data_IF_331193063214
#
_entry.id   IF_331193063214
#
_cell.length_a   1.000
_cell.length_b   1.000
_cell.length_c   1.000
_cell.angle_alpha   90.00
_cell.angle_beta   90.00
_cell.angle_gamma   90.00
#
_symmetry.space_group_name_H-M   'P 1'
#
loop_
_entity.id
_entity.type
_entity.pdbx_description
1 polymer ?
#
# COMPACT_ATOMS: atom_id res chain seq x y z
N UNK A 1 17.99 30.33 -19.03
CA UNK A 1 17.03 29.17 -18.30
C UNK A 1 16.78 28.45 -19.34
N UNK A 2 17.26 26.81 -18.74
CA UNK A 2 16.99 25.82 -20.11
C UNK A 2 15.15 25.85 -20.17
N UNK A 3 15.03 25.56 -21.50
CA UNK A 3 13.11 25.46 -21.90
C UNK A 3 13.18 23.94 -22.42
N UNK A 4 11.65 23.15 -21.75
CA UNK A 4 11.15 22.79 -22.17
C UNK A 4 10.01 22.17 -22.77
N UNK A 5 10.13 20.97 -23.68
CA UNK A 5 8.65 21.13 -24.36
C UNK A 5 8.22 19.61 -23.51
N UNK A 6 7.19 19.90 -23.27
CA UNK A 6 5.71 19.23 -22.43
C UNK A 6 5.02 18.61 -23.02
N UNK A 7 4.77 17.35 -23.07
CA UNK A 7 3.15 17.20 -23.65
C UNK A 7 2.31 16.45 -21.89
N UNK A 8 0.91 16.85 -22.08
CA UNK A 8 0.01 16.78 -21.30
C UNK A 8 -1.28 16.22 -21.99
N UNK A 9 -2.37 15.01 -21.14
CA UNK A 9 -3.48 14.67 -21.32
C UNK A 9 -3.72 14.41 -20.41
N UNK A 10 -5.41 14.27 -20.48
CA UNK A 10 -6.11 13.60 -19.54
C UNK A 10 -6.67 12.33 -20.12
N UNK A 11 -7.43 12.11 -19.22
CA UNK A 11 -8.26 10.81 -20.13
C UNK A 11 -9.91 11.08 -19.82
N UNK A 12 -10.09 11.16 -21.25
CA UNK A 12 -11.50 11.84 -21.55
C UNK A 12 -12.53 10.34 -21.83
N UNK A 13 -13.70 10.15 -20.75
CA UNK A 13 -14.47 8.96 -21.32
C UNK A 13 -15.15 8.98 -22.24
N UNK A 14 -15.78 7.87 -23.19
CA UNK A 14 -16.43 8.16 -23.67
C UNK A 14 -17.49 6.64 -23.30
N UNK A 15 -18.62 7.13 -23.38
CA UNK A 15 -19.49 6.33 -23.22
C UNK A 15 -20.93 5.85 -24.24
N UNK A 16 -21.30 5.19 -24.68
CA UNK A 16 -22.56 4.80 -24.94
C UNK A 16 -24.20 4.21 -24.47
N UNK A 17 -25.78 4.62 -24.77
CA UNK A 17 -26.46 3.74 -24.24
C UNK A 17 -27.08 3.11 -25.28
N UNK A 18 -27.03 1.74 -24.55
CA UNK A 18 -28.15 0.68 -25.42
C UNK A 18 -28.56 -0.25 -24.52
N UNK A 19 -29.73 -0.49 -25.54
CA UNK A 19 -30.64 -2.06 -24.47
C UNK A 19 -29.84 -3.46 -25.24
N UNK A 20 -30.00 -4.45 -24.48
CA UNK A 20 -29.74 -5.25 -24.92
C UNK A 20 -30.79 -6.59 -24.41
N UNK A 21 -31.40 -7.26 -25.35
CA UNK A 21 -32.33 -8.25 -24.79
C UNK A 21 -31.75 -9.69 -23.91
N UNK A 22 -31.44 -10.02 -23.12
CA UNK A 22 -30.52 -11.34 -22.46
C UNK A 22 -31.55 -11.80 -21.68
N UNK A 23 -31.09 -13.32 -21.31
CA UNK A 23 -31.63 -13.70 -19.98
C UNK A 23 -30.97 -13.45 -18.14
N UNK A 24 -30.20 -12.64 -18.89
CA UNK A 24 -29.49 -12.17 -17.36
C UNK A 24 -28.41 -11.32 -17.54
N UNK A 25 -28.59 -9.99 -16.57
CA UNK A 25 -27.28 -8.95 -16.26
C UNK A 25 -26.44 -9.15 -16.90
N UNK A 26 -25.62 -10.62 -16.48
CA UNK A 26 -24.60 -11.34 -16.79
C UNK A 26 -24.21 -11.11 -18.57
N UNK A 27 -25.12 -11.65 -18.93
CA UNK A 27 -25.13 -12.14 -20.44
C UNK A 27 -25.31 -10.69 -21.37
N UNK A 28 -26.62 -9.54 -20.85
CA UNK A 28 -26.86 -8.80 -21.10
C UNK A 28 -25.08 -7.89 -21.65
N UNK A 29 -24.73 -7.60 -19.97
CA UNK A 29 -23.09 -6.99 -20.21
C UNK A 29 -22.28 -7.51 -21.47
N UNK A 30 -21.67 -9.03 -21.35
CA UNK A 30 -21.65 -9.42 -22.43
C UNK A 30 -21.61 -9.26 -23.90
N UNK A 31 -22.46 -9.26 -23.90
CA UNK A 31 -23.40 -8.54 -25.07
C UNK A 31 -22.92 -7.00 -25.60
N UNK A 32 -23.23 -6.53 -24.67
CA UNK A 32 -22.58 -5.30 -24.13
C UNK A 32 -20.94 -4.78 -24.40
N UNK A 33 -20.03 -5.82 -24.02
CA UNK A 33 -18.47 -5.75 -24.87
C UNK A 33 -18.59 -6.54 -25.90
N UNK A 34 -18.99 -7.05 -26.32
CA UNK A 34 -18.87 -7.95 -27.69
C UNK A 34 -19.26 -7.05 -29.21
N UNK A 35 -20.22 -6.15 -28.61
CA UNK A 35 -20.68 -5.41 -29.50
C UNK A 35 -20.00 -4.05 -29.89
N UNK A 36 -19.17 -4.13 -31.32
CA UNK A 36 -18.40 -2.69 -31.86
C UNK A 36 -18.30 -1.80 -32.20
N UNK A 37 -20.31 -1.43 -32.41
CA UNK A 37 -20.62 -0.32 -32.91
C UNK A 37 -20.86 1.00 -31.84
N UNK A 38 -20.21 2.03 -31.89
CA UNK A 38 -19.89 3.32 -31.29
C UNK A 38 -20.25 4.09 -31.69
N UNK A 39 -21.68 4.06 -32.73
CA UNK A 39 -22.20 5.63 -33.69
C UNK A 39 -23.08 6.10 -33.00
N UNK A 40 -23.30 5.85 -31.51
CA UNK A 40 -24.54 6.87 -30.56
C UNK A 40 -23.29 6.87 -29.51
N UNK A 41 -21.91 7.13 -29.71
CA UNK A 41 -20.60 7.32 -28.83
C UNK A 41 -21.23 8.81 -28.31
N UNK A 42 -20.75 8.90 -27.09
CA UNK A 42 -20.95 10.40 -26.31
C UNK A 42 -19.76 10.85 -25.27
N UNK A 43 -19.26 11.58 -25.50
CA UNK A 43 -17.76 12.20 -24.68
C UNK A 43 -18.62 12.71 -23.03
N UNK A 44 -17.65 11.77 -22.25
CA UNK A 44 -17.94 12.65 -20.77
C UNK A 44 -17.13 13.55 -20.47
N UNK A 45 -17.18 15.01 -20.79
CA UNK A 45 -16.15 15.92 -20.00
C UNK A 45 -16.28 16.30 -18.72
N UNK A 46 -17.60 15.67 -17.67
CA UNK A 46 -17.88 16.27 -16.33
C UNK A 46 -16.68 14.99 -15.69
N UNK A 47 -16.76 13.69 -15.79
CA UNK A 47 -16.07 12.74 -15.55
C UNK A 47 -14.69 12.53 -16.54
N UNK A 48 -13.96 14.08 -16.53
CA UNK A 48 -12.71 13.40 -17.48
C UNK A 48 -11.92 13.43 -15.99
N UNK A 49 -10.72 13.03 -16.35
CA UNK A 49 -9.81 12.77 -14.82
C UNK A 49 -8.69 13.48 -15.25
N UNK A 50 -7.84 13.44 -13.90
CA UNK A 50 -6.92 14.57 -13.91
C UNK A 50 -5.62 14.34 -15.21
N UNK A 51 -5.11 15.21 -15.44
CA UNK A 51 -4.06 15.87 -16.65
C UNK A 51 -2.51 15.26 -15.63
N UNK A 52 -1.92 14.58 -16.69
CA UNK A 52 -1.05 14.16 -16.50
C UNK A 52 0.55 13.86 -17.60
N UNK A 53 1.58 14.15 -17.27
CA UNK A 53 2.58 14.11 -18.53
C UNK A 53 2.75 13.10 -19.23
N UNK A 54 2.72 12.82 -20.57
CA UNK A 54 3.13 12.08 -21.50
C UNK A 54 4.18 12.23 -22.40
N UNK A 55 4.70 13.09 -22.21
CA UNK A 55 6.14 13.04 -22.80
C UNK A 55 6.68 14.72 -22.04
N UNK A 56 8.42 14.65 -22.29
CA UNK A 56 9.16 15.40 -21.89
C UNK A 56 9.98 15.52 -22.98
N UNK A 57 10.77 16.57 -23.41
CA UNK A 57 11.83 17.09 -24.77
C UNK A 57 12.65 18.25 -24.12
N UNK A 58 14.11 18.10 -23.98
CA UNK A 58 14.87 18.88 -24.05
C UNK A 58 14.94 19.98 -25.43
N UNK A 59 14.55 21.36 -25.11
CA UNK A 59 14.38 22.48 -26.26
C UNK A 59 12.58 22.92 -26.11
N UNK A 60 12.78 24.06 -27.02
CA UNK A 60 11.49 25.03 -27.63
C UNK A 60 11.06 24.05 -28.98
N UNK A 61 9.67 23.73 -28.71
CA UNK A 61 8.78 22.76 -29.45
C UNK A 61 9.98 21.85 -30.41
N UNK A 62 10.14 21.02 -29.24
CA UNK A 62 10.94 19.64 -29.62
C UNK A 62 10.18 18.27 -29.67
N UNK A 63 8.90 18.01 -29.16
CA UNK A 63 8.16 17.49 -29.48
C UNK A 63 8.67 16.53 -30.43
N UNK A 64 8.55 15.29 -30.17
CA UNK A 64 8.91 14.02 -31.37
C UNK A 64 10.02 14.15 -32.17
N UNK A 65 10.54 15.25 -31.78
CA UNK A 65 11.73 15.55 -32.92
C UNK A 65 13.11 14.83 -31.97
N UNK A 66 13.40 14.38 -31.51
CA UNK A 66 14.23 13.65 -30.06
C UNK A 66 14.27 12.88 -29.60
N UNK A 67 14.69 12.19 -28.57
CA UNK A 67 14.53 11.31 -27.39
C UNK A 67 13.88 11.94 -26.32
N UNK A 68 12.59 11.58 -26.06
CA UNK A 68 11.90 12.12 -24.94
C UNK A 68 12.69 11.94 -23.75
N UNK A 69 13.09 12.52 -22.85
CA UNK A 69 13.22 12.73 -21.30
C UNK A 69 12.24 12.11 -20.59
N UNK A 70 13.19 11.15 -19.71
CA UNK A 70 12.21 10.31 -18.89
C UNK A 70 11.32 11.39 -17.95
N UNK A 71 10.26 11.27 -17.84
CA UNK A 71 8.99 11.72 -16.82
C UNK A 71 9.00 11.23 -15.16
N UNK A 72 8.97 11.79 -14.55
CA UNK A 72 9.37 11.64 -12.77
C UNK A 72 7.82 10.73 -12.81
N UNK A 73 7.46 9.75 -12.47
CA UNK A 73 6.00 8.84 -12.10
C UNK A 73 5.10 9.68 -11.31
N UNK A 74 5.02 10.64 -10.60
CA UNK A 74 4.53 11.32 -9.87
C UNK A 74 3.91 12.44 -10.81
N UNK A 75 4.24 12.56 -11.89
CA UNK A 75 3.45 13.14 -12.83
C UNK A 75 2.96 12.04 -14.04
N UNK A 76 2.41 11.56 -13.22
CA UNK A 76 1.84 10.29 -14.45
C UNK A 76 0.26 10.24 -13.87
N UNK A 77 -0.84 9.47 -14.43
CA UNK A 77 -2.13 9.54 -14.00
C UNK A 77 -2.26 9.01 -13.05
N UNK A 78 -2.85 8.99 -11.71
CA UNK A 78 -2.75 8.05 -10.31
C UNK A 78 -3.66 6.80 -10.41
N UNK A 79 -3.99 6.32 -11.64
CA UNK A 79 -4.33 4.65 -12.06
C UNK A 79 -3.25 3.94 -12.43
N UNK A 80 -2.45 4.95 -13.37
CA UNK A 80 -1.39 4.48 -13.60
C UNK A 80 -0.13 3.95 -13.16
N UNK A 81 -0.07 5.14 -11.81
CA UNK A 81 0.61 5.20 -10.66
C UNK A 81 0.40 3.90 -9.79
N UNK A 82 -0.79 3.66 -9.65
CA UNK A 82 -1.15 2.65 -8.81
C UNK A 82 -1.13 0.95 -9.23
N UNK A 83 -1.39 1.01 -10.40
CA UNK A 83 -0.65 -0.04 -11.27
C UNK A 83 0.70 -0.46 -11.24
N UNK A 84 1.61 0.31 -11.89
CA UNK A 84 2.82 0.01 -11.78
C UNK A 84 3.23 -0.20 -10.19
N UNK A 85 2.44 0.61 -9.20
CA UNK A 85 3.03 0.35 -8.31
C UNK A 85 2.54 -1.10 -7.32
N UNK A 86 1.46 -1.33 -8.16
CA UNK A 86 0.98 -3.29 -7.85
C UNK A 86 2.21 -4.10 -8.26
N UNK A 87 2.60 -4.21 -8.80
CA UNK A 87 3.74 -5.06 -9.58
C UNK A 87 4.72 -5.24 -8.22
N UNK A 88 4.93 -4.38 -7.78
CA UNK A 88 6.38 -3.72 -6.87
C UNK A 88 5.73 -4.64 -5.60
N UNK A 89 4.05 -4.18 -5.19
CA UNK A 89 3.56 -4.45 -4.48
C UNK A 89 3.37 -6.43 -4.23
N UNK A 90 3.39 -6.54 -5.00
CA UNK A 90 2.77 -8.34 -5.47
C UNK A 90 4.00 -8.84 -5.66
N UNK A 91 5.03 -8.61 -6.16
CA UNK A 91 6.26 -8.85 -5.78
C UNK A 91 7.30 -9.00 -4.40
N UNK A 92 6.73 -8.02 -3.11
CA UNK A 92 6.95 -7.84 -1.92
C UNK A 92 6.58 -9.20 -1.12
N UNK A 93 4.73 -8.92 -1.37
CA UNK A 93 3.80 -9.89 -0.79
C UNK A 93 4.38 -11.77 -1.09
N UNK A 94 5.26 -11.40 -2.02
CA UNK A 94 5.47 -13.31 -2.80
C UNK A 94 7.06 -13.48 -2.07
N UNK A 95 7.79 -12.48 -2.09
CA UNK A 95 8.77 -12.51 -1.04
C UNK A 95 8.83 -12.76 0.85
N UNK A 96 7.76 -12.63 0.88
CA UNK A 96 7.20 -12.94 2.50
C UNK A 96 6.04 -13.99 2.43
N UNK A 97 5.74 -14.17 1.48
CA UNK A 97 4.96 -15.72 1.46
C UNK A 97 5.78 -16.81 0.97
N UNK A 98 6.87 -16.69 0.98
CA UNK A 98 8.44 -17.24 0.54
C UNK A 98 9.19 -17.76 1.95
N UNK A 99 9.01 -19.15 2.50
CA UNK A 99 9.74 -19.48 3.43
C UNK A 99 11.30 -19.06 3.05
N UNK A 100 11.83 -18.05 2.85
CA UNK A 100 12.98 -17.57 2.82
C UNK A 100 13.96 -17.04 4.19
N UNK A 101 14.75 -17.28 4.01
CA UNK A 101 16.36 -17.35 4.90
C UNK A 101 16.60 -16.19 5.79
N UNK A 102 17.57 -15.63 6.95
CA UNK A 102 17.02 -15.14 7.95
C UNK A 102 17.81 -13.44 7.29
N UNK A 103 18.78 -13.64 5.94
CA UNK A 103 19.29 -12.86 5.73
C UNK A 103 18.49 -11.85 4.49
N UNK A 104 17.51 -12.46 3.97
CA UNK A 104 16.66 -11.76 3.25
C UNK A 104 15.34 -11.20 3.98
N UNK A 105 15.65 -10.60 5.22
CA UNK A 105 14.40 -10.18 6.19
C UNK A 105 15.08 -8.55 5.93
N UNK A 106 16.50 -8.12 6.08
CA UNK A 106 16.37 -6.51 6.03
C UNK A 106 16.30 -5.84 5.20
N UNK A 107 16.77 -6.22 3.82
CA UNK A 107 16.70 -5.83 2.66
C UNK A 107 14.92 -6.09 2.41
N UNK A 108 14.23 -7.00 2.75
CA UNK A 108 12.50 -7.12 2.47
C UNK A 108 12.12 -5.68 3.13
N UNK A 109 12.71 -5.32 4.32
CA UNK A 109 12.00 -4.73 5.01
C UNK A 109 12.11 -3.48 4.76
N UNK A 110 13.04 -2.68 4.14
CA UNK A 110 13.61 -1.52 3.85
C UNK A 110 13.01 -1.33 2.55
N UNK A 111 12.76 -2.47 1.29
CA UNK A 111 12.46 -2.23 0.16
C UNK A 111 10.41 -2.45 0.20
N UNK A 112 10.23 -3.10 1.45
CA UNK A 112 8.74 -2.95 1.93
C UNK A 112 8.26 -1.22 2.67
N UNK A 113 9.09 -0.69 3.69
CA UNK A 113 9.19 0.31 3.94
C UNK A 113 9.17 1.56 2.62
N UNK A 114 9.63 1.59 1.92
CA UNK A 114 10.06 2.11 0.66
C UNK A 114 8.28 1.83 -0.65
N UNK A 115 7.79 0.95 -0.82
CA UNK A 115 6.44 0.69 -1.22
C UNK A 115 5.69 1.21 -0.86
N UNK A 116 5.46 1.12 0.66
CA UNK A 116 4.49 1.72 1.63
C UNK A 116 4.42 3.23 1.50
N UNK A 117 5.47 3.85 1.21
CA UNK A 117 5.90 5.37 1.42
C UNK A 117 5.24 5.89 -0.03
N UNK A 118 5.46 5.12 -0.84
CA UNK A 118 4.87 5.35 -2.47
C UNK A 118 3.58 5.14 -2.30
N UNK A 119 2.95 4.25 -2.33
CA UNK A 119 1.39 3.80 -1.61
C UNK A 119 0.85 4.96 -1.42
N UNK A 120 1.55 5.09 0.28
CA UNK A 120 0.23 6.45 0.84
C UNK A 120 1.09 7.91 -0.12
N UNK A 121 2.14 8.37 -0.68
CA UNK A 121 2.14 8.96 -1.48
C UNK A 121 1.00 9.38 -2.85
N UNK A 122 0.94 7.81 -3.29
CA UNK A 122 -0.19 7.74 -4.42
C UNK A 122 -1.38 8.19 -3.74
N UNK A 123 -1.91 7.82 -2.71
CA UNK A 123 -3.67 7.83 -2.44
C UNK A 123 -3.73 9.40 -1.56
N UNK A 124 -2.57 9.93 -1.43
CA UNK A 124 -2.32 11.31 -1.20
C UNK A 124 -2.18 11.93 -2.07
N UNK A 125 -2.42 11.81 -3.42
CA UNK A 125 -2.07 12.66 -4.74
C UNK A 125 -0.61 13.28 -4.66
N UNK A 126 0.08 12.91 -4.05
CA UNK A 126 1.50 13.64 -3.40
C UNK A 126 2.57 12.80 -4.13
N UNK A 127 3.80 13.50 -4.14
CA UNK A 127 4.90 13.35 -4.55
C UNK A 127 5.35 12.23 -4.41
N UNK A 128 6.06 11.14 -5.17
CA UNK A 128 7.07 9.90 -4.83
C UNK A 128 7.80 10.86 -3.90
N UNK A 129 8.10 9.56 -2.86
CA UNK A 129 9.38 9.51 -2.09
C UNK A 129 10.78 9.56 -3.10
N UNK A 130 11.63 10.65 -2.18
CA UNK A 130 13.04 10.63 -2.66
C UNK A 130 13.42 9.23 -2.41
N UNK A 131 14.65 8.46 -3.14
CA UNK A 131 14.63 7.16 -3.20
C UNK A 131 15.78 7.15 -2.22
N UNK A 132 16.35 8.18 -1.39
CA UNK A 132 17.22 8.35 -0.49
C UNK A 132 16.45 8.77 0.57
N UNK A 133 15.08 9.05 0.51
CA UNK A 133 14.60 9.91 1.73
C UNK A 133 14.26 9.15 2.98
N UNK A 134 14.71 9.27 4.82
CA UNK A 134 14.90 8.57 5.78
C UNK A 134 13.40 8.34 5.62
N UNK A 135 12.64 7.20 5.46
CA UNK A 135 11.38 6.80 5.57
C UNK A 135 10.88 6.31 6.81
N UNK A 136 9.77 6.37 7.47
CA UNK A 136 9.32 6.13 8.68
C UNK A 136 9.02 4.86 8.75
N UNK A 137 9.67 3.79 9.51
CA UNK A 137 9.25 2.75 9.34
C UNK A 137 8.58 2.40 10.67
N UNK A 138 6.92 1.91 10.02
CA UNK A 138 6.14 1.60 10.96
C UNK A 138 6.40 0.57 11.80
N UNK A 139 6.11 0.00 12.96
CA UNK A 139 6.47 -0.72 13.90
C UNK A 139 4.68 -1.04 14.39
N UNK A 140 4.39 -1.81 14.38
CA UNK A 140 2.77 -2.79 14.63
C UNK A 140 3.05 -3.54 15.76
N UNK A 141 2.04 -3.01 16.28
CA UNK A 141 2.39 -3.51 18.08
C UNK A 141 1.44 -4.74 18.96
N UNK A 142 0.04 -4.59 17.30
CA UNK A 142 -0.69 -5.70 17.89
C UNK A 142 -1.42 -5.66 16.25
N UNK A 143 -1.12 -7.44 15.90
CA UNK A 143 -2.00 -7.95 14.77
C UNK A 143 -2.37 -9.35 15.18
N UNK A 144 -3.92 -9.88 14.91
CA UNK A 144 -4.54 -11.00 14.79
C UNK A 144 -5.35 -11.00 13.60
N UNK A 145 -5.39 -12.44 13.22
CA UNK A 145 -6.17 -12.76 11.89
C UNK A 145 -7.11 -13.81 11.99
N UNK A 146 -8.29 -14.22 11.37
CA UNK A 146 -9.84 -14.42 11.65
C UNK A 146 -9.72 -16.15 11.78
N UNK A 147 -8.36 -16.61 11.79
CA UNK A 147 -8.27 -18.52 11.91
C UNK A 147 -7.25 -17.97 13.13
N UNK A 148 -6.91 -17.01 14.28
CA UNK A 148 -6.87 -17.14 15.11
C UNK A 148 -7.52 -17.07 16.20
N UNK A 149 -8.67 -16.14 15.84
CA UNK A 149 -10.25 -15.87 16.44
C UNK A 149 -10.68 -17.02 16.06
N UNK A 150 -11.12 -17.86 15.14
CA UNK A 150 -11.74 -19.11 14.63
C UNK A 150 -11.14 -20.26 15.49
N UNK A 151 -9.84 -20.85 16.07
CA UNK A 151 -9.36 -21.39 17.07
C UNK A 151 -9.56 -21.11 18.32
N UNK A 152 -9.71 -19.80 18.57
CA UNK A 152 -10.36 -19.65 19.95
C UNK A 152 -11.49 -19.57 20.21
N UNK A 153 -12.29 -19.63 19.42
CA UNK A 153 -13.99 -19.76 19.46
C UNK A 153 -13.70 -21.26 20.10
N UNK A 154 -13.40 -22.05 18.85
CA UNK A 154 -13.35 -23.85 19.55
C UNK A 154 -12.84 -24.22 20.82
N UNK A 155 -11.89 -23.18 21.20
CA UNK A 155 -11.39 -23.33 22.69
C UNK A 155 -12.24 -22.50 24.00
N UNK A 156 -13.08 -21.74 23.32
CA UNK A 156 -14.10 -21.50 24.55
C UNK A 156 -15.43 -22.17 24.23
N UNK A 157 -15.74 -23.14 22.71
CA UNK A 157 -17.06 -23.98 22.88
C UNK A 157 -16.42 -24.72 23.42
N UNK A 158 -15.50 -25.75 23.57
CA UNK A 158 -14.77 -26.69 24.27
C UNK A 158 -14.83 -26.56 26.01
N UNK A 159 -14.30 -25.21 26.39
CA UNK A 159 -14.19 -24.80 27.67
C UNK A 159 -15.53 -24.42 28.52
N UNK A 160 -16.58 -23.82 27.76
CA UNK A 160 -17.67 -23.24 28.38
C UNK A 160 -19.35 -24.06 28.18
N UNK A 161 -20.15 -24.74 29.23
CA UNK A 161 -20.87 -25.30 29.21
C UNK A 161 -22.06 -24.73 28.54
N UNK A 162 -21.95 -23.10 28.77
CA UNK A 162 -23.00 -22.15 28.49
C UNK A 162 -22.61 -22.19 26.75
N UNK A 163 -21.81 -22.35 26.14
CA UNK A 163 -21.44 -22.65 24.65
C UNK A 163 -21.34 -23.68 24.02
N UNK A 164 -21.87 -25.14 25.11
CA UNK A 164 -21.38 -25.90 24.70
C UNK A 164 -22.49 -26.97 23.68
N UNK A 165 -23.82 -26.29 23.45
CA UNK A 165 -24.48 -26.37 22.49
C UNK A 165 -24.65 -25.76 21.27
N UNK A 166 -23.61 -24.84 21.34
CA UNK A 166 -23.52 -24.53 19.59
C UNK A 166 -22.54 -24.80 19.08
N UNK A 167 -22.76 -25.37 17.69
CA UNK A 167 -21.57 -26.04 17.11
C UNK A 167 -21.34 -24.74 16.65
N UNK A 168 -19.10 -25.11 16.45
CA UNK A 168 -18.99 -24.21 15.47
C UNK A 168 -19.08 -23.63 14.10
N UNK A 169 -19.88 -24.56 13.57
CA UNK A 169 -20.15 -24.84 12.37
C UNK A 169 -20.86 -23.76 11.59
N UNK A 170 -21.50 -23.68 12.90
CA UNK A 170 -22.94 -22.51 12.94
C UNK A 170 -22.57 -21.13 13.06
N UNK A 171 -20.98 -20.63 12.71
CA UNK A 171 -20.74 -19.50 12.86
C UNK A 171 -20.21 -19.47 11.47
N UNK A 172 -20.83 -18.41 10.92
CA UNK A 172 -19.97 -18.59 9.00
C UNK A 172 -18.76 -17.46 9.13
N UNK A 173 -18.01 -17.08 8.17
CA UNK A 173 -17.34 -16.66 7.72
C UNK A 173 -17.27 -15.03 7.64
N UNK A 174 -19.17 -14.66 7.24
CA UNK A 174 -19.36 -13.15 7.49
C UNK A 174 -19.55 -12.90 9.34
N UNK A 175 -19.74 -13.63 10.25
CA UNK A 175 -20.23 -13.33 10.88
C UNK A 175 -18.77 -13.19 12.19
N UNK A 176 -17.57 -13.70 11.39
CA UNK A 176 -16.00 -13.59 12.04
C UNK A 176 -15.70 -12.83 11.49
N UNK A 177 -15.70 -12.17 10.49
CA UNK A 177 -15.30 -10.79 9.64
C UNK A 177 -15.81 -9.81 10.49
N UNK A 178 -17.66 -9.89 10.46
CA UNK A 178 -17.76 -8.94 10.93
C UNK A 178 -17.51 -8.50 12.70
N UNK A 179 -17.57 -9.12 13.36
CA UNK A 179 -16.89 -9.43 14.91
C UNK A 179 -15.36 -9.10 14.71
N UNK A 180 -14.86 -9.64 14.25
CA UNK A 180 -12.89 -9.00 14.02
C UNK A 180 -13.20 -7.61 13.66
N UNK A 181 -13.72 -7.04 12.73
CA UNK A 181 -14.15 -5.38 12.10
C UNK A 181 -14.32 -4.89 13.91
N UNK A 182 -15.78 -5.16 14.07
CA UNK A 182 -16.40 -4.56 15.34
C UNK A 182 -15.32 -4.26 16.21
N UNK A 183 -14.41 -5.29 16.97
CA UNK A 183 -13.10 -5.88 17.74
C UNK A 183 -12.51 -3.95 17.90
N UNK A 184 -11.70 -4.77 16.29
CA UNK A 184 -10.55 -3.16 15.92
C UNK A 184 -11.39 -2.04 15.86
N UNK A 185 -12.51 -1.61 15.39
CA UNK A 185 -13.05 -0.49 15.18
C UNK A 185 -13.51 0.27 16.88
N UNK A 186 -13.63 -0.94 17.56
CA UNK A 186 -14.18 -0.46 19.42
C UNK A 186 -13.11 -0.63 19.75
N UNK A 187 -11.44 -1.13 19.83
CA UNK A 187 -10.31 -1.09 20.66
C UNK A 187 -9.82 0.16 20.71
N UNK A 188 -9.74 1.07 21.82
CA UNK A 188 -8.51 2.04 22.19
C UNK A 188 -7.34 1.58 22.31
N UNK A 189 -6.36 1.75 21.51
CA UNK A 189 -4.73 1.12 22.16
C UNK A 189 -3.92 2.31 22.31
N UNK A 190 -4.62 3.68 22.29
CA UNK A 190 -4.21 4.92 22.67
C UNK A 190 -2.69 5.08 24.29
N UNK A 191 -2.85 4.56 24.44
CA UNK A 191 -2.66 4.30 26.24
C UNK A 191 -0.89 2.91 25.79
N UNK A 192 -1.48 2.05 25.51
CA UNK A 192 -0.73 1.36 24.62
C UNK A 192 0.37 1.13 23.73
N UNK A 193 -0.04 2.39 23.02
CA UNK A 193 0.98 3.41 22.25
C UNK A 193 2.00 4.01 22.56
N UNK A 194 1.36 4.50 23.54
CA UNK A 194 2.00 5.90 24.01
C UNK A 194 3.08 5.23 24.67
N UNK A 195 2.99 4.02 25.58
CA UNK A 195 3.77 3.29 26.65
C UNK A 195 5.09 2.91 25.70
N UNK A 196 4.17 2.21 24.45
CA UNK A 196 5.43 1.81 23.92
C UNK A 196 6.77 2.53 22.85
N UNK A 197 5.73 3.71 22.34
CA UNK A 197 6.40 4.58 22.19
C UNK A 197 7.56 5.13 23.03
N UNK A 198 7.14 5.21 24.62
CA UNK A 198 7.77 6.16 25.78
C UNK A 198 8.82 4.95 25.75
N UNK A 199 8.53 3.75 26.18
CA UNK A 199 9.90 2.74 26.21
C UNK A 199 11.21 2.53 24.88
N UNK A 200 10.38 2.62 23.95
CA UNK A 200 11.27 2.77 22.86
C UNK A 200 11.86 3.53 22.54
N UNK A 201 11.35 5.26 22.83
CA UNK A 201 12.47 6.10 23.45
C UNK A 201 13.79 6.03 24.20
N UNK A 202 13.25 5.25 25.83
CA UNK A 202 13.79 5.44 26.77
C UNK A 202 14.99 4.52 25.95
N UNK A 203 15.00 3.14 25.40
CA UNK A 203 15.78 2.14 25.32
C UNK A 203 17.10 2.80 24.08
N UNK A 204 15.90 3.66 23.07
CA UNK A 204 17.30 4.48 22.49
C UNK A 204 18.06 5.10 23.43
N UNK A 205 17.64 6.16 24.08
CA UNK A 205 18.32 7.20 24.92
C UNK A 205 19.67 6.53 26.01
N UNK A 206 18.97 4.90 26.72
CA UNK A 206 20.09 3.92 27.25
C UNK A 206 21.30 3.38 26.24
N UNK A 207 20.71 3.07 25.28
CA UNK A 207 21.82 2.65 24.06
C UNK A 207 22.89 3.75 23.45
N UNK A 208 22.55 4.90 23.58
CA UNK A 208 23.43 5.82 23.30
C UNK A 208 24.27 6.32 24.49
N UNK A 209 24.07 6.51 25.57
CA UNK A 209 24.67 6.29 27.31
C UNK A 209 25.64 5.21 27.23
N UNK A 210 25.02 3.73 27.06
CA UNK A 210 26.39 2.86 27.09
C UNK A 210 27.23 3.20 25.89
N UNK A 211 27.11 3.49 24.79
CA UNK A 211 28.13 3.34 23.69
C UNK A 211 29.14 4.89 24.03
N UNK A 212 28.66 5.55 24.70
CA UNK A 212 29.52 6.44 25.13
C UNK A 212 30.65 6.28 26.34
N UNK A 213 29.84 5.31 27.12
CA UNK A 213 30.67 4.62 28.42
C UNK A 213 31.79 3.78 27.88
N UNK A 214 31.04 3.15 26.66
CA UNK A 214 31.90 2.08 26.44
C UNK A 214 33.72 2.62 25.33
N UNK A 215 32.97 3.98 24.94
CA UNK A 215 34.42 4.57 24.17
C UNK A 215 35.22 5.35 24.82
N UNK A 216 34.91 5.49 25.94
CA UNK A 216 35.47 6.34 27.10
C UNK A 216 36.43 5.45 27.85
N UNK A 217 36.37 4.44 28.20
CA UNK A 217 36.95 3.27 27.93
C UNK A 217 37.62 2.56 27.63
N UNK A 218 37.74 2.76 26.19
CA UNK A 218 38.88 2.96 25.41
C UNK A 218 39.82 3.67 24.89
N UNK A 219 39.36 4.84 24.86
CA UNK A 219 40.35 5.92 25.02
C UNK A 219 41.28 6.22 26.53
N UNK A 220 40.58 5.75 27.72
CA UNK A 220 41.61 5.53 28.25
C UNK A 220 42.71 4.28 28.74
N UNK A 221 42.20 3.28 28.16
CA UNK A 221 43.05 2.15 27.84
C UNK A 221 44.41 2.81 26.97
N UNK A 222 43.64 3.33 25.70
CA UNK A 222 44.73 3.88 24.45
C UNK A 222 45.88 4.78 25.43
N UNK A 223 45.43 5.75 25.85
CA UNK A 223 46.49 6.74 26.76
C UNK A 223 47.60 5.95 27.66
N UNK A 224 47.03 4.89 28.30
CA UNK A 224 48.07 4.35 29.24
C UNK A 224 48.95 3.19 28.63
N UNK A 225 49.39 2.91 27.10
CA UNK A 225 50.36 2.70 26.69
C UNK A 225 51.49 3.99 26.03
#
# INVERSE_FOLDING_TARGET
MPIYTIETTYHLPVYRHRSYEAPSLAEACRLAIEDDDWEAETRDYESARETYVTGAWDGRDCAYSGPALPVPSHFEETVQRKADHFEILLGLVKVLGGAGDAKQSTYSLERAASAVAKAEAILAGARDPAPDAPMPRPHILLSFDESEVCATIGEIIAGDETFATLSADAIGDDDIHAACAAVAAASDLSEERGSAVFRAALAALRSVERRAMEGRKEGEREKDE
#
